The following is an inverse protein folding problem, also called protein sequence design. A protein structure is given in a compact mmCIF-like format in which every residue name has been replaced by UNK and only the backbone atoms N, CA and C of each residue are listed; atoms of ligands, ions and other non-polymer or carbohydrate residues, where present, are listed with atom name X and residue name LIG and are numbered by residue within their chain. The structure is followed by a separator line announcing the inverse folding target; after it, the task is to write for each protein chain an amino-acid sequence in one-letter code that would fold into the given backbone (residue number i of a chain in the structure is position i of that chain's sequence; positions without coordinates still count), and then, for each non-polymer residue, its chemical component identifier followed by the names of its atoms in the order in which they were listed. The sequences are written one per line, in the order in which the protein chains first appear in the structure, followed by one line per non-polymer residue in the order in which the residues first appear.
data_IF_656604782397
#
_entry.id   IF_656604782397
#
_cell.length_a   1.000
_cell.length_b   1.000
_cell.length_c   1.000
_cell.angle_alpha   90.00
_cell.angle_beta   90.00
_cell.angle_gamma   90.00
#
_symmetry.space_group_name_H-M   'P 1'
#
loop_
_entity.id
_entity.type
_entity.pdbx_description
1 polymer ?
#
# COMPACT_ATOMS: atom_id res chain seq x y z
N UNK A 1 16.91 8.93 5.71
CA UNK A 1 16.89 7.32 6.49
C UNK A 1 15.45 7.39 5.83
N UNK A 2 14.02 7.57 6.44
CA UNK A 2 12.81 7.31 5.76
C UNK A 2 12.34 6.92 4.39
N UNK A 3 12.68 7.91 3.27
CA UNK A 3 12.46 7.74 2.12
C UNK A 3 13.64 6.43 1.44
N UNK A 4 14.45 6.06 1.94
CA UNK A 4 14.98 4.64 1.34
C UNK A 4 14.07 3.04 1.86
N UNK A 5 13.89 3.33 3.17
CA UNK A 5 13.47 1.70 3.37
C UNK A 5 12.01 1.97 2.02
N UNK A 6 11.05 3.15 1.72
CA UNK A 6 9.84 2.83 1.22
C UNK A 6 10.45 2.80 -0.38
N UNK A 7 11.45 3.49 -0.90
CA UNK A 7 12.24 3.07 -1.71
C UNK A 7 12.58 1.63 -2.37
N UNK A 8 13.41 0.67 -1.27
CA UNK A 8 13.67 -0.15 -0.70
C UNK A 8 12.68 -1.59 -1.41
N UNK A 9 11.39 -0.93 -0.24
CA UNK A 9 10.19 -2.22 -0.33
C UNK A 9 9.65 -2.23 -1.72
N UNK A 10 9.32 -0.70 -2.13
CA UNK A 10 9.04 -0.55 -3.48
C UNK A 10 9.95 -1.44 -4.75
N UNK A 11 10.93 -1.08 -4.81
CA UNK A 11 11.84 -1.39 -5.62
C UNK A 11 11.91 -2.84 -5.46
N UNK A 12 12.11 -3.58 -4.19
CA UNK A 12 11.71 -5.12 -4.26
C UNK A 12 10.42 -5.97 -4.80
N UNK A 13 9.93 -5.22 -4.53
CA UNK A 13 8.10 -5.70 -4.91
C UNK A 13 8.07 -5.42 -6.37
N UNK A 14 8.07 -4.33 -7.05
CA UNK A 14 8.36 -3.96 -8.22
C UNK A 14 8.86 -5.30 -9.08
N UNK A 15 9.90 -5.45 -9.05
CA UNK A 15 11.27 -6.61 -9.43
C UNK A 15 11.07 -8.26 -9.12
N UNK A 16 9.80 -8.65 -8.23
CA UNK A 16 9.04 -9.61 -7.87
C UNK A 16 7.71 -9.67 -8.65
N UNK A 17 7.04 -8.87 -9.26
CA UNK A 17 5.92 -8.99 -9.66
C UNK A 17 6.03 -8.28 -11.40
N UNK A 18 6.59 -8.92 -11.84
CA UNK A 18 7.03 -7.69 -13.33
C UNK A 18 5.53 -7.90 -14.29
N UNK A 19 4.51 -8.62 -14.14
CA UNK A 19 3.37 -8.45 -14.56
C UNK A 19 2.36 -6.75 -13.91
N UNK A 20 3.43 -6.76 -13.11
CA UNK A 20 2.84 -5.11 -12.63
C UNK A 20 3.72 -3.98 -12.91
N UNK A 21 4.60 -4.38 -12.35
CA UNK A 21 6.26 -3.53 -11.77
C UNK A 21 5.79 -2.50 -10.85
N UNK A 22 6.37 -1.47 -11.31
CA UNK A 22 5.74 -0.50 -10.04
C UNK A 22 4.22 0.12 -10.79
N UNK A 23 3.38 0.48 -10.15
CA UNK A 23 2.04 1.81 -10.47
C UNK A 23 2.00 2.41 -9.67
N UNK A 24 1.97 3.60 -9.83
CA UNK A 24 1.38 4.95 -8.81
C UNK A 24 0.41 4.69 -8.08
N UNK A 25 0.43 4.96 -6.64
CA UNK A 25 -0.32 4.37 -6.12
C UNK A 25 -0.27 3.28 -5.01
N UNK A 26 0.79 2.31 -5.47
CA UNK A 26 0.95 1.24 -4.44
C UNK A 26 2.50 1.41 -3.68
N UNK A 27 3.00 3.04 -4.09
CA UNK A 27 3.53 3.45 -2.56
C UNK A 27 2.66 4.12 -1.47
N UNK A 28 1.30 4.64 -1.73
CA UNK A 28 0.31 5.23 -0.42
C UNK A 28 0.17 4.16 0.12
N UNK A 29 0.00 2.07 -0.01
CA UNK A 29 0.03 1.17 0.67
C UNK A 29 1.10 0.94 1.64
N UNK A 30 1.69 0.65 1.20
CA UNK A 30 3.60 1.35 2.17
C UNK A 30 2.94 1.71 3.54
N UNK A 31 2.47 2.95 3.65
CA UNK A 31 2.37 3.99 4.68
C UNK A 31 1.83 3.27 5.96
N UNK A 32 0.55 3.26 5.73
CA UNK A 32 -0.23 2.53 6.86
C UNK A 32 0.25 0.68 7.96
N UNK A 33 1.12 0.51 6.81
CA UNK A 33 1.64 -0.96 7.16
C UNK A 33 3.20 -0.32 8.40
N UNK A 34 3.97 0.50 7.76
CA UNK A 34 4.79 1.17 8.04
C UNK A 34 4.70 2.14 9.54
N UNK A 35 3.74 2.44 9.61
CA UNK A 35 2.99 3.67 10.54
C UNK A 35 2.84 2.71 11.90
N UNK A 36 1.78 1.79 11.59
CA UNK A 36 1.30 0.56 12.77
C UNK A 36 2.26 0.01 13.27
N UNK A 37 3.68 -0.76 12.20
CA UNK A 37 4.50 -1.30 13.06
C UNK A 37 5.49 -0.48 13.71
N UNK A 38 5.87 0.92 13.13
CA UNK A 38 6.95 1.81 13.74
C UNK A 38 6.28 2.29 15.40
N UNK A 39 4.81 2.81 15.14
CA UNK A 39 4.21 3.23 16.38
C UNK A 39 4.50 2.20 17.86
N UNK A 40 5.06 0.67 17.61
CA UNK A 40 4.92 -0.20 18.38
C UNK A 40 6.40 0.51 19.58
N UNK A 41 7.25 0.81 18.65
CA UNK A 41 8.34 1.45 19.14
C UNK A 41 8.44 2.68 19.55
N UNK A 42 7.67 3.52 19.49
CA UNK A 42 8.01 4.81 19.46
C UNK A 42 6.69 5.24 20.53
N UNK A 43 6.96 6.26 21.66
CA UNK A 43 5.90 6.40 22.37
C UNK A 43 5.85 7.81 21.91
N UNK A 44 4.64 7.73 20.48
CA UNK A 44 4.19 9.04 20.05
C UNK A 44 2.42 9.15 20.34
N UNK A 45 2.02 10.08 20.00
CA UNK A 45 0.41 10.42 20.67
C UNK A 45 -0.08 11.00 19.27
N UNK A 46 1.03 11.62 18.45
CA UNK A 46 0.46 11.90 17.05
C UNK A 46 1.64 11.26 15.74
N UNK A 47 0.87 10.60 15.01
CA UNK A 47 1.65 9.86 14.40
C UNK A 47 2.61 10.66 12.94
N UNK A 48 2.23 11.86 13.13
CA UNK A 48 3.35 12.84 12.33
C UNK A 48 4.70 13.21 12.73
N UNK A 49 4.46 13.00 14.12
CA UNK A 49 5.84 13.36 14.94
C UNK A 49 6.88 12.30 14.79
N UNK A 50 6.30 10.82 14.46
CA UNK A 50 7.40 10.10 14.37
C UNK A 50 8.84 10.11 14.40
N UNK A 51 9.74 10.09 15.34
CA UNK A 51 11.36 9.93 15.08
C UNK A 51 11.35 8.92 14.57
N UNK A 52 11.90 8.32 13.51
CA UNK A 52 12.37 7.16 13.26
C UNK A 52 14.17 6.84 13.28
N UNK A 53 14.51 8.14 13.58
CA UNK A 53 16.08 8.55 14.29
C UNK A 53 16.58 7.38 15.19
N UNK A 54 15.62 7.91 16.16
CA UNK A 54 15.28 6.96 17.77
C UNK A 54 15.61 5.81 17.85
N UNK A 55 15.03 5.16 16.58
CA UNK A 55 14.92 3.62 16.19
C UNK A 55 16.00 2.83 16.44
N UNK A 56 15.92 1.71 16.60
CA UNK A 56 17.72 1.01 16.23
C UNK A 56 17.12 0.40 15.20
N UNK A 57 18.54 0.14 13.90
CA UNK A 57 18.47 -0.32 12.83
C UNK A 57 17.80 -1.24 12.82
N UNK A 58 18.42 -2.32 13.75
CA UNK A 58 17.67 -3.72 13.69
C UNK A 58 15.81 -3.84 13.91
N UNK A 59 15.84 -2.88 14.41
CA UNK A 59 14.03 -3.02 14.83
C UNK A 59 13.57 -2.19 13.39
N UNK A 60 14.22 -1.54 12.66
CA UNK A 60 13.96 -1.09 11.17
C UNK A 60 14.38 -1.42 10.13
N UNK A 61 14.75 -2.40 10.37
CA UNK A 61 15.21 -3.69 9.47
C UNK A 61 13.85 -4.63 9.61
N UNK A 62 13.36 -5.19 10.62
CA UNK A 62 12.12 -5.91 11.29
C UNK A 62 10.97 -4.90 10.62
N UNK A 63 10.82 -3.77 10.64
CA UNK A 63 9.59 -3.31 10.49
C UNK A 63 9.43 -2.99 9.21
N UNK A 64 10.64 -3.05 8.59
CA UNK A 64 10.63 -2.85 6.90
C UNK A 64 10.53 -3.74 5.94
N UNK A 65 10.87 -5.74 6.88
CA UNK A 65 10.45 -6.82 6.01
C UNK A 65 8.99 -7.01 6.87
N UNK A 66 8.56 -6.76 7.99
CA UNK A 66 6.82 -6.95 8.05
C UNK A 66 6.02 -5.93 7.35
N UNK A 67 6.75 -4.58 6.87
CA UNK A 67 5.53 -3.78 5.81
C UNK A 67 5.79 -4.50 4.84
N UNK A 68 6.82 -5.02 4.12
CA UNK A 68 7.15 -5.76 2.54
C UNK A 68 5.86 -6.70 3.04
N UNK A 69 6.02 -7.87 3.50
CA UNK A 69 4.77 -8.91 3.11
C UNK A 69 3.83 -8.69 4.01
N UNK A 70 3.39 -7.96 4.38
CA UNK A 70 1.94 -7.55 5.13
C UNK A 70 1.34 -6.74 3.84
N UNK A 71 2.42 -5.82 2.93
CA UNK A 71 1.52 -4.95 1.45
C UNK A 71 1.94 -5.90 0.80
N UNK A 72 2.88 -7.43 0.70
CA UNK A 72 2.72 -8.36 -0.44
C UNK A 72 1.20 -9.07 -0.51
N UNK A 73 0.94 -9.10 0.57
CA UNK A 73 -0.11 -10.09 1.30
C UNK A 73 -1.59 -9.54 0.94
N UNK A 74 -1.55 -8.15 0.96
CA UNK A 74 -2.50 -6.97 0.56
C UNK A 74 -2.68 -6.87 -0.93
N UNK A 75 -1.63 -6.97 -1.77
CA UNK A 75 -1.47 -6.85 -3.09
C UNK A 75 -1.92 -8.10 -3.75
N UNK A 76 -1.87 -9.22 -3.08
CA UNK A 76 -1.64 -10.36 -3.23
C UNK A 76 -3.63 -10.73 -3.85
N UNK A 77 -4.24 -10.15 -2.85
CA UNK A 77 -5.48 -10.01 -3.23
C UNK A 77 -6.10 -9.01 -4.44
N UNK A 78 -5.78 -8.04 -5.01
CA UNK A 78 -5.90 -7.25 -5.44
C UNK A 78 -4.86 -6.53 -6.86
N UNK A 79 -4.09 -7.95 -7.64
CA UNK A 79 -2.83 -7.87 -8.30
C UNK A 79 -3.54 -7.56 -9.48
N UNK A 80 -4.64 -7.94 -9.95
CA UNK A 80 -5.38 -7.43 -11.20
C UNK A 80 -5.58 -5.92 -11.22
N UNK A 81 -5.66 -5.11 -10.22
CA UNK A 81 -5.52 -3.60 -9.90
C UNK A 81 -3.99 -2.78 -10.64
N UNK A 82 -3.19 -3.77 -10.56
CA UNK A 82 -2.18 -3.15 -10.78
C UNK A 82 -1.43 -3.95 -12.03
N UNK A 83 -1.92 -4.60 -12.53
CA UNK A 83 -1.51 -4.86 -13.77
C UNK A 83 -1.72 -4.48 -15.22
N UNK A 84 -1.07 -4.80 -16.36
CA UNK A 84 -1.03 -3.74 -17.65
C UNK A 84 -2.45 -3.52 -17.84
N UNK A 85 -3.12 -1.98 -18.20
CA UNK A 85 -4.49 -1.18 -18.00
C UNK A 85 -5.36 -1.75 -17.07
N UNK A 86 -4.73 -1.90 -15.82
CA UNK A 86 -5.60 -1.82 -14.74
C UNK A 86 -7.41 -2.91 -14.82
N UNK A 87 -7.24 -3.52 -15.15
CA UNK A 87 -8.47 -4.59 -15.25
C UNK A 87 -9.20 -4.40 -14.11
N UNK A 88 -8.61 -4.91 -12.96
CA UNK A 88 -9.29 -4.67 -12.01
C UNK A 88 -9.94 -3.26 -11.24
N UNK A 89 -9.21 -2.40 -11.83
CA UNK A 89 -9.97 -1.05 -11.14
C UNK A 89 -11.16 -0.92 -12.44
N UNK A 90 -11.43 -0.85 -13.65
CA UNK A 90 -12.17 -0.73 -14.29
C UNK A 90 -13.60 -1.73 -14.08
N UNK A 91 -13.36 -2.74 -13.61
CA UNK A 91 -13.97 -3.29 -13.21
C UNK A 91 -14.93 -3.29 -11.61
N UNK A 92 -13.89 -2.69 -10.71
CA UNK A 92 -14.45 -2.16 -9.50
C UNK A 92 -15.29 -1.30 -9.80
N UNK A 93 -14.89 -0.05 -10.70
CA UNK A 93 -16.00 0.93 -11.18
C UNK A 93 -17.29 0.87 -11.81
N UNK A 94 -17.11 -0.29 -12.72
CA UNK A 94 -18.44 -0.92 -13.39
C UNK A 94 -19.06 -1.29 -12.03
N UNK A 95 -18.74 -2.29 -11.41
CA UNK A 95 -19.73 -2.93 -10.72
C UNK A 95 -20.25 -1.63 -9.62
N UNK A 96 -19.25 -0.87 -9.10
CA UNK A 96 -19.63 0.38 -8.39
C UNK A 96 -21.11 1.34 -9.00
N UNK A 97 -20.64 1.81 -10.13
CA UNK A 97 -21.82 2.44 -11.14
C UNK A 97 -23.14 1.68 -11.16
N UNK A 98 -22.64 0.19 -11.10
CA UNK A 98 -24.17 -0.88 -11.34
C UNK A 98 -24.63 -0.75 -9.79
N UNK A 99 -24.30 -0.46 -8.95
CA UNK A 99 -24.40 -0.68 -7.53
C UNK A 99 -25.06 0.95 -7.14
N UNK A 100 -24.73 1.28 -7.66
CA UNK A 100 -25.61 3.07 -7.32
C UNK A 100 -26.14 3.56 -8.02
N UNK A 101 -26.93 2.85 -9.24
CA UNK A 101 -27.91 2.65 -10.17
C UNK A 101 -28.95 2.09 -9.28
N UNK A 102 -28.22 0.70 -9.26
CA UNK A 102 -29.67 -0.06 -7.98
C UNK A 102 -30.24 0.46 -6.92
N UNK A 103 -29.58 1.82 -6.49
CA UNK A 103 -29.90 2.08 -4.97
C UNK A 103 -30.65 3.40 -4.87
N UNK A 104 -30.26 4.13 -5.81
CA UNK A 104 -30.16 5.76 -6.25
C UNK A 104 -31.30 6.04 -6.45
N UNK A 105 -31.72 4.75 -7.74
CA UNK A 105 -32.90 5.31 -8.80
C UNK A 105 -32.83 6.25 -10.05
N UNK A 106 -31.50 6.68 -10.14
CA UNK A 106 -31.37 7.60 -11.01
C UNK A 106 -30.78 7.04 -12.40
N UNK A 107 -31.32 7.78 -13.16
CA UNK A 107 -30.32 6.70 -14.59
C UNK A 107 -29.13 7.39 -14.72
N UNK A 108 -28.68 6.39 -14.92
CA UNK A 108 -26.79 7.17 -15.31
C UNK A 108 -26.67 7.64 -16.89
N UNK A 109 -26.42 9.17 -16.30
CA UNK A 109 -26.36 10.16 -17.58
C UNK A 109 -26.13 9.59 -18.85
#
# INVERSE_FOLDING_TARGET
MRVHIFERILFIWAIRHPASGYVQGINDLVTPFFVVFICEYIEAEEVDTVDVSSVPAEVLHNIEADTYWCMSKLLDGIQDNYTFAQPGIQMKVKMLQELVSRIDGKPAF
#
